data_IF_076134261739
#
_entry.id   IF_076134261739
#
_cell.length_a   1.000
_cell.length_b   1.000
_cell.length_c   1.000
_cell.angle_alpha   90.00
_cell.angle_beta   90.00
_cell.angle_gamma   90.00
#
_symmetry.space_group_name_H-M   'P 1'
#
loop_
_entity.id
_entity.type
_entity.pdbx_description
1 polymer ?
#
# COMPACT_ATOMS: atom_id res chain seq x y z
N UNK A 1 11.12 -6.54 -63.27
CA UNK A 1 10.09 -7.06 -62.27
C UNK A 1 10.20 -7.10 -61.07
N UNK A 2 9.41 -6.45 -60.10
CA UNK A 2 9.21 -6.20 -58.81
C UNK A 2 10.34 -6.82 -57.87
N UNK A 3 10.92 -5.94 -56.93
CA UNK A 3 11.50 -6.35 -56.02
C UNK A 3 11.08 -5.41 -54.94
N UNK A 4 10.33 -6.44 -54.11
CA UNK A 4 9.09 -5.77 -53.25
C UNK A 4 10.03 -5.65 -51.73
N UNK A 5 10.36 -4.44 -51.53
CA UNK A 5 11.06 -4.35 -50.70
C UNK A 5 10.12 -4.14 -49.55
N UNK A 6 10.14 -5.11 -48.13
CA UNK A 6 9.78 -5.01 -47.09
C UNK A 6 10.09 -4.29 -46.25
N UNK A 7 9.91 -3.17 -45.56
CA UNK A 7 10.71 -2.46 -44.75
C UNK A 7 9.81 -3.02 -43.55
N UNK A 8 10.13 -3.85 -42.88
CA UNK A 8 10.22 -3.99 -41.27
C UNK A 8 10.33 -2.72 -40.36
N UNK A 9 9.26 -2.35 -40.28
CA UNK A 9 9.30 -1.02 -39.24
C UNK A 9 9.22 -2.34 -37.50
N UNK A 10 10.04 -2.40 -37.04
CA UNK A 10 10.51 -2.98 -35.91
C UNK A 10 9.73 -1.92 -34.50
N UNK A 11 8.60 -2.07 -34.49
CA UNK A 11 8.36 -0.99 -32.90
C UNK A 11 9.06 -0.88 -32.07
N UNK A 12 9.98 -0.65 -31.75
CA UNK A 12 10.75 -1.14 -30.13
C UNK A 12 9.75 -0.48 -29.09
N UNK A 13 9.20 -0.86 -28.31
CA UNK A 13 8.44 -0.85 -27.17
C UNK A 13 8.97 -0.33 -26.26
N UNK A 14 9.34 1.35 -25.68
CA UNK A 14 9.70 1.69 -24.02
C UNK A 14 9.34 0.83 -22.92
N UNK A 15 9.68 0.60 -22.17
CA UNK A 15 8.82 0.38 -20.70
C UNK A 15 8.20 1.58 -20.25
N UNK A 16 7.05 1.66 -19.54
CA UNK A 16 6.64 2.62 -19.11
C UNK A 16 7.16 2.67 -17.77
N UNK A 17 8.03 3.37 -17.45
CA UNK A 17 8.36 3.52 -15.94
C UNK A 17 7.27 3.96 -14.99
N UNK A 18 6.73 3.26 -14.07
CA UNK A 18 5.34 3.48 -13.45
C UNK A 18 5.78 3.96 -11.49
N UNK A 19 6.73 5.59 -11.81
CA UNK A 19 7.28 5.72 -10.53
C UNK A 19 6.29 6.17 -9.30
N UNK A 20 6.44 5.40 -8.37
CA UNK A 20 5.87 5.38 -6.98
C UNK A 20 7.02 6.08 -5.95
N UNK A 21 6.50 6.68 -5.10
CA UNK A 21 6.69 7.66 -4.27
C UNK A 21 6.55 6.89 -2.90
N UNK A 22 7.64 6.54 -2.14
CA UNK A 22 7.78 6.28 -0.46
C UNK A 22 7.52 6.96 0.31
N UNK A 23 6.87 6.34 1.14
CA UNK A 23 6.85 7.32 1.75
C UNK A 23 7.05 6.83 3.68
N UNK A 24 7.94 7.36 4.42
CA UNK A 24 8.32 6.95 5.55
C UNK A 24 7.41 6.62 6.57
N UNK A 25 6.20 7.21 6.60
CA UNK A 25 4.56 7.04 7.39
C UNK A 25 3.56 6.90 6.44
N UNK A 26 2.82 6.24 7.25
CA UNK A 26 1.31 6.11 7.12
C UNK A 26 0.31 6.66 8.22
N UNK A 27 0.03 7.07 7.24
CA UNK A 27 -1.15 7.70 8.61
C UNK A 27 -2.88 6.37 8.07
N UNK A 28 -3.57 6.47 9.04
CA UNK A 28 -4.24 5.60 9.29
C UNK A 28 -5.77 6.54 9.95
N UNK A 29 -7.10 5.93 10.04
CA UNK A 29 -7.84 6.22 10.89
C UNK A 29 -8.85 5.11 11.09
N UNK A 30 -8.95 4.75 12.21
CA UNK A 30 -8.99 4.09 13.12
C UNK A 30 -10.99 4.04 13.73
N UNK A 31 -11.33 2.75 13.10
CA UNK A 31 -13.14 3.33 13.78
C UNK A 31 -13.09 2.57 14.91
N UNK A 32 -13.30 3.32 16.07
CA UNK A 32 -14.08 1.90 17.49
C UNK A 32 -15.47 1.65 16.99
N UNK A 33 -15.71 0.35 17.23
CA UNK A 33 -16.51 0.06 16.52
C UNK A 33 -17.72 -0.04 17.70
N UNK A 34 -17.38 0.07 19.09
CA UNK A 34 -17.70 0.19 20.18
C UNK A 34 -18.38 1.72 20.56
N UNK A 35 -17.62 2.83 20.41
CA UNK A 35 -17.79 3.98 20.42
C UNK A 35 -18.21 5.00 19.20
N UNK A 36 -17.94 4.14 18.29
CA UNK A 36 -18.29 4.93 16.79
C UNK A 36 -17.13 6.37 16.00
N UNK A 37 -16.34 6.27 17.63
CA UNK A 37 -15.33 7.33 17.32
C UNK A 37 -13.77 6.55 16.39
N UNK A 38 -13.80 7.78 15.38
CA UNK A 38 -12.63 7.61 14.62
C UNK A 38 -11.25 8.37 15.34
N UNK A 39 -10.22 7.88 15.03
CA UNK A 39 -9.08 8.45 15.71
C UNK A 39 -7.81 8.39 14.35
N UNK A 40 -7.26 9.31 14.16
CA UNK A 40 -6.45 9.22 13.29
C UNK A 40 -5.19 9.22 14.18
N UNK A 41 -4.22 8.44 13.52
CA UNK A 41 -3.15 8.54 14.00
C UNK A 41 -1.54 7.56 12.56
N UNK A 42 -0.35 8.29 12.69
CA UNK A 42 0.97 8.03 11.97
C UNK A 42 1.42 7.15 12.69
N UNK A 43 1.62 5.98 11.82
CA UNK A 43 2.97 4.85 11.96
C UNK A 43 4.08 4.74 11.30
N UNK A 44 5.25 4.50 11.87
CA UNK A 44 6.37 4.76 10.81
C UNK A 44 6.54 3.38 10.05
N UNK A 45 7.06 3.12 9.16
CA UNK A 45 7.42 2.04 8.39
C UNK A 45 8.08 0.93 8.71
N UNK A 46 7.86 -0.15 9.44
CA UNK A 46 7.98 -1.30 10.33
C UNK A 46 8.13 -1.35 11.77
N UNK A 47 7.10 -0.10 12.10
CA UNK A 47 7.04 0.04 13.82
C UNK A 47 5.20 -0.43 13.78
N UNK A 48 5.59 -0.93 14.90
CA UNK A 48 3.78 -1.75 15.31
C UNK A 48 3.13 -0.43 16.34
N UNK A 49 2.03 0.02 16.08
CA UNK A 49 1.33 0.61 16.81
C UNK A 49 -0.18 -0.58 17.34
N UNK A 50 -0.50 -0.06 18.45
CA UNK A 50 -1.88 -0.43 19.32
C UNK A 50 -3.01 0.66 18.75
N UNK A 51 -4.18 -0.46 17.86
CA UNK A 51 -5.18 0.47 18.10
C UNK A 51 -6.47 -0.94 18.63
N UNK A 52 -6.59 -0.65 20.09
CA UNK A 52 -7.85 -1.52 20.71
C UNK A 52 -7.35 -2.97 20.64
N UNK A 53 -7.50 -3.92 20.73
CA UNK A 53 -7.42 -5.32 20.31
C UNK A 53 -6.06 -5.59 19.10
N UNK A 54 -5.88 -4.65 17.99
CA UNK A 54 -5.30 -4.60 17.04
C UNK A 54 -3.88 -4.11 17.22
N UNK A 55 -2.92 -4.91 16.62
CA UNK A 55 -1.53 -4.67 16.18
C UNK A 55 -1.19 -4.18 15.14
N UNK A 56 -0.90 -3.15 14.02
CA UNK A 56 -0.59 -2.78 13.22
C UNK A 56 0.68 -2.32 12.66
N UNK A 57 1.24 -3.07 11.89
CA UNK A 57 2.68 -2.76 11.29
C UNK A 57 2.17 -2.74 9.91
N UNK A 58 2.49 -1.83 9.28
CA UNK A 58 2.75 -1.11 8.10
C UNK A 58 4.35 -1.64 7.38
N UNK A 59 4.12 -1.99 6.08
CA UNK A 59 5.57 -2.43 5.27
C UNK A 59 6.20 -1.95 4.54
N UNK A 60 5.45 -0.99 4.03
CA UNK A 60 5.49 -0.45 2.79
C UNK A 60 4.08 1.11 2.79
N UNK A 61 4.26 2.65 2.15
CA UNK A 61 3.50 3.28 2.05
C UNK A 61 3.97 3.77 0.62
N UNK A 62 2.96 4.15 -0.32
CA UNK A 62 3.37 4.33 -1.71
C UNK A 62 2.42 5.34 -2.02
N UNK A 63 2.77 6.53 -2.55
CA UNK A 63 1.70 7.66 -3.19
C UNK A 63 2.38 7.90 -5.11
N UNK A 64 0.90 7.63 -5.58
CA UNK A 64 1.51 8.35 -6.85
C UNK A 64 1.53 9.63 -7.15
N UNK A 65 2.32 9.89 -7.87
CA UNK A 65 2.78 11.26 -8.30
C UNK A 65 1.80 12.23 -8.68
N UNK A 66 1.82 13.58 -8.83
CA UNK A 66 0.77 14.73 -8.79
C UNK A 66 0.48 14.51 -10.43
N UNK A 67 1.21 13.69 -11.57
CA UNK A 67 1.04 13.85 -12.62
C UNK A 67 -0.42 12.85 -13.31
N UNK A 68 -0.48 11.31 -11.99
CA UNK A 68 -1.86 10.43 -12.25
C UNK A 68 -2.63 11.12 -11.35
N UNK A 69 -3.63 10.26 -11.75
CA UNK A 69 -4.96 10.18 -9.90
C UNK A 69 -4.26 10.02 -9.06
N UNK A 70 -4.40 10.59 -7.93
CA UNK A 70 -3.86 10.85 -6.67
C UNK A 70 -4.67 9.18 -6.23
N UNK A 71 -3.64 8.53 -5.45
CA UNK A 71 -3.68 6.97 -4.83
C UNK A 71 -2.49 7.16 -3.81
N UNK A 72 -2.73 6.62 -2.93
CA UNK A 72 -1.95 5.92 -1.69
C UNK A 72 -2.61 4.55 -1.31
N UNK A 73 -1.20 3.51 -1.60
CA UNK A 73 -1.32 2.33 -0.99
C UNK A 73 -0.28 2.23 -0.04
N UNK A 74 -1.11 0.89 0.81
CA UNK A 74 -0.28 0.86 1.90
C UNK A 74 -0.43 -0.93 2.11
N UNK A 75 0.86 -1.64 1.77
CA UNK A 75 0.94 -3.07 2.57
C UNK A 75 0.73 -2.96 4.16
N UNK A 76 -0.16 -3.82 4.53
CA UNK A 76 0.15 -3.91 5.95
C UNK A 76 -0.15 -5.29 6.91
N UNK A 77 0.38 -5.16 8.24
CA UNK A 77 0.25 -6.34 8.53
C UNK A 77 -0.70 -6.35 9.91
N UNK A 78 -1.63 -6.87 9.98
CA UNK A 78 -2.69 -6.87 10.85
C UNK A 78 -2.88 -7.88 11.72
N UNK A 79 -2.79 -7.93 13.11
CA UNK A 79 -2.45 -9.10 13.80
C UNK A 79 -3.58 -8.33 15.38
N UNK A 80 -4.26 -9.48 15.60
CA UNK A 80 -5.21 -9.40 16.96
C UNK A 80 -4.79 -10.14 18.01
N UNK A 81 -5.01 -8.93 19.05
CA UNK A 81 -4.81 -9.76 20.75
C UNK A 81 -6.07 -10.55 21.09
N UNK A 82 -5.78 -11.55 21.52
CA UNK A 82 -6.81 -11.92 21.80
C UNK A 82 -6.96 -11.69 23.60
N UNK A 83 -7.87 -11.76 24.37
CA UNK A 83 -8.38 -11.50 25.50
C UNK A 83 -6.74 -12.46 26.46
N UNK A 84 -6.93 -13.66 26.13
CA UNK A 84 -5.86 -14.67 26.66
C UNK A 84 -4.20 -14.35 26.30
N UNK A 85 -3.83 -13.35 25.79
CA UNK A 85 -2.87 -12.78 25.25
C UNK A 85 -2.35 -13.62 23.85
N UNK A 86 -3.27 -13.95 23.40
CA UNK A 86 -2.88 -15.30 22.11
C UNK A 86 -2.34 -14.32 20.82
N UNK A 87 -1.81 -13.87 20.06
CA UNK A 87 -1.87 -12.85 18.75
C UNK A 87 -1.51 -13.90 17.54
N UNK A 88 -3.05 -13.11 16.80
CA UNK A 88 -2.82 -13.91 15.28
C UNK A 88 -2.96 -13.15 13.97
N UNK A 89 -2.22 -13.32 13.51
CA UNK A 89 -1.93 -12.76 12.18
C UNK A 89 -4.06 -12.67 11.26
N UNK A 90 -4.42 -11.73 11.72
CA UNK A 90 -5.75 -11.32 10.66
C UNK A 90 -5.82 -10.61 9.11
N UNK A 91 -4.63 -10.08 9.05
CA UNK A 91 -4.81 -9.68 7.74
C UNK A 91 -3.24 -9.41 7.12
N UNK A 92 -3.03 -9.56 6.08
CA UNK A 92 -1.55 -9.10 5.74
C UNK A 92 -2.10 -9.10 3.72
N UNK A 93 -1.73 -7.67 3.62
CA UNK A 93 -2.79 -7.52 2.37
C UNK A 93 -1.95 -5.94 1.93
N UNK A 94 -2.66 -5.70 1.01
CA UNK A 94 -2.40 -4.04 0.48
C UNK A 94 -4.17 -3.22 0.73
N UNK A 95 -3.99 -2.10 0.92
CA UNK A 95 -5.39 -1.80 0.83
C UNK A 95 -5.05 0.05 0.15
#
# INVERSE_FOLDING_TARGET
MLRMGALALCLFATPALADTIANPVAAFSGLDKITGRITAFDVYINETVQFGALQITPRACYTRPLTETQRTSVFVEVDQVSLRGTVDRIFTGWM
#
